data_IF_183820983267
#
_entry.id   IF_183820983267
#
_cell.length_a   1.000
_cell.length_b   1.000
_cell.length_c   1.000
_cell.angle_alpha   90.00
_cell.angle_beta   90.00
_cell.angle_gamma   90.00
#
_symmetry.space_group_name_H-M   'P 1'
#
loop_
_entity.id
_entity.type
_entity.pdbx_description
1 polymer ?
#
# COMPACT_ATOMS: atom_id res chain seq x y z
N UNK A 1 -21.82 8.38 6.71
CA UNK A 1 -21.40 7.96 5.20
C UNK A 1 -21.23 6.71 5.74
N UNK A 2 -22.40 5.95 5.30
CA UNK A 2 -22.40 4.55 4.99
C UNK A 2 -21.55 3.86 3.82
N UNK A 3 -20.23 2.74 4.30
CA UNK A 3 -19.71 2.03 3.24
C UNK A 3 -20.78 1.41 2.00
N UNK A 4 -20.02 2.25 1.07
CA UNK A 4 -21.29 1.39 0.08
C UNK A 4 -20.64 -0.06 -0.07
N UNK A 5 -21.22 -0.79 -0.07
CA UNK A 5 -20.83 -2.42 -0.81
C UNK A 5 -20.19 -2.38 -1.87
N UNK A 6 -18.91 -2.79 -1.69
CA UNK A 6 -17.55 -2.72 -2.42
C UNK A 6 -18.25 -3.73 -3.85
N UNK A 7 -17.89 -3.75 -4.85
CA UNK A 7 -17.78 -4.17 -6.32
C UNK A 7 -17.26 -6.01 -5.87
N UNK A 8 -17.92 -6.71 -6.20
CA UNK A 8 -17.81 -7.75 -6.67
C UNK A 8 -16.89 -8.07 -7.87
N UNK A 9 -16.03 -8.80 -7.92
CA UNK A 9 -15.50 -9.55 -9.42
C UNK A 9 -16.18 -9.57 -10.78
N UNK A 10 -16.97 -10.28 -10.18
CA UNK A 10 -18.24 -10.39 -11.29
C UNK A 10 -19.14 -9.45 -11.93
N UNK A 11 -19.17 -8.62 -10.81
CA UNK A 11 -20.21 -7.48 -11.26
C UNK A 11 -19.22 -6.23 -12.08
N UNK A 12 -18.04 -6.47 -11.94
CA UNK A 12 -16.71 -5.57 -12.68
C UNK A 12 -16.59 -5.96 -13.91
N UNK A 13 -16.70 -7.38 -14.06
CA UNK A 13 -16.49 -8.49 -15.20
C UNK A 13 -17.54 -7.69 -16.53
N UNK A 14 -18.86 -7.87 -15.47
CA UNK A 14 -20.41 -7.42 -16.40
C UNK A 14 -19.95 -6.40 -17.08
N UNK A 15 -19.64 -5.42 -16.19
CA UNK A 15 -20.05 -3.92 -16.34
C UNK A 15 -18.93 -3.62 -17.73
N UNK A 16 -17.45 -4.27 -17.81
CA UNK A 16 -16.42 -4.50 -18.69
C UNK A 16 -16.66 -5.00 -20.06
N UNK A 17 -18.03 -6.39 -20.02
CA UNK A 17 -18.14 -6.69 -21.27
C UNK A 17 -19.58 -5.88 -21.82
N UNK A 18 -20.24 -5.43 -20.79
CA UNK A 18 -21.38 -4.33 -21.47
C UNK A 18 -20.69 -2.96 -22.28
N UNK A 19 -19.90 -2.43 -21.52
CA UNK A 19 -18.71 -1.20 -22.52
C UNK A 19 -18.26 -2.25 -23.53
N UNK A 20 -17.52 -2.93 -23.16
CA UNK A 20 -16.95 -3.59 -24.90
C UNK A 20 -18.13 -3.76 -26.01
N UNK A 21 -19.43 -3.62 -25.56
CA UNK A 21 -20.43 -3.38 -26.36
C UNK A 21 -21.51 -2.26 -26.88
N UNK A 22 -19.80 -1.14 -26.80
CA UNK A 22 -20.59 -0.06 -26.95
C UNK A 22 -21.87 0.55 -26.11
N UNK A 23 -22.40 -0.14 -24.90
CA UNK A 23 -23.27 0.50 -24.58
C UNK A 23 -23.00 1.78 -23.57
N UNK A 24 -24.10 2.67 -23.40
CA UNK A 24 -23.62 3.93 -23.11
C UNK A 24 -24.01 3.46 -21.28
N UNK A 25 -23.03 4.32 -20.53
CA UNK A 25 -23.02 4.72 -19.02
C UNK A 25 -24.14 4.37 -18.03
N UNK A 26 -25.18 5.25 -18.67
CA UNK A 26 -26.53 5.20 -17.83
C UNK A 26 -26.91 3.62 -18.13
N UNK A 27 -27.51 3.47 -19.29
CA UNK A 27 -27.75 1.70 -19.60
C UNK A 27 -26.63 0.63 -18.63
N UNK A 28 -25.64 0.69 -18.28
CA UNK A 28 -24.99 -0.13 -17.97
C UNK A 28 -25.14 -0.48 -16.13
N UNK A 29 -25.34 1.40 -16.07
CA UNK A 29 -25.62 1.72 -14.61
C UNK A 29 -26.97 0.97 -14.37
N UNK A 30 -28.11 1.32 -14.95
CA UNK A 30 -29.37 0.46 -14.67
C UNK A 30 -29.54 -1.15 -14.83
N UNK A 31 -28.56 -1.62 -15.51
CA UNK A 31 -28.24 -3.38 -15.89
C UNK A 31 -28.16 -3.78 -14.40
N UNK A 32 -26.65 -3.19 -14.06
CA UNK A 32 -26.17 -3.39 -12.66
C UNK A 32 -26.50 -3.13 -11.40
N UNK A 33 -27.75 -1.74 -11.61
CA UNK A 33 -28.26 -1.30 -10.67
C UNK A 33 -27.55 -0.35 -9.83
N UNK A 34 -26.42 0.15 -9.90
CA UNK A 34 -25.13 0.84 -9.49
C UNK A 34 -25.08 1.94 -10.23
N UNK A 35 -24.64 3.32 -9.31
CA UNK A 35 -24.48 4.55 -9.52
C UNK A 35 -23.57 4.80 -11.36
N UNK A 36 -23.83 5.69 -11.95
CA UNK A 36 -23.04 6.15 -13.04
C UNK A 36 -21.74 6.11 -12.46
N UNK A 37 -21.48 7.01 -11.41
CA UNK A 37 -19.95 6.93 -10.89
C UNK A 37 -19.26 6.06 -10.88
N UNK A 38 -19.62 5.09 -10.09
CA UNK A 38 -19.09 3.36 -10.18
C UNK A 38 -19.05 3.13 -11.56
N UNK A 39 -19.75 2.72 -12.33
CA UNK A 39 -19.52 2.31 -13.43
C UNK A 39 -18.25 3.04 -14.53
N UNK A 40 -18.54 4.73 -14.58
CA UNK A 40 -17.40 5.51 -14.75
C UNK A 40 -15.51 4.83 -14.51
N UNK A 41 -15.94 4.85 -12.91
CA UNK A 41 -14.73 4.09 -12.07
C UNK A 41 -14.04 3.40 -12.65
N UNK A 42 -15.16 2.34 -12.65
CA UNK A 42 -14.65 0.85 -12.91
C UNK A 42 -14.12 0.55 -14.91
N UNK A 43 -14.82 1.52 -15.34
CA UNK A 43 -13.94 1.79 -16.41
C UNK A 43 -12.88 2.24 -17.09
N UNK A 44 -12.83 3.76 -16.33
CA UNK A 44 -11.21 4.29 -16.53
C UNK A 44 -10.36 3.81 -15.39
N UNK A 45 -10.91 2.41 -14.39
CA UNK A 45 -9.65 1.64 -13.70
C UNK A 45 -9.10 0.58 -14.56
N UNK A 46 -9.81 0.20 -15.57
CA UNK A 46 -9.67 -0.88 -16.37
C UNK A 46 -8.48 -0.34 -17.06
N UNK A 47 -8.17 0.90 -18.07
CA UNK A 47 -7.27 1.23 -18.70
C UNK A 47 -6.50 1.83 -18.45
N UNK A 48 -6.32 2.23 -16.86
CA UNK A 48 -5.34 2.98 -16.28
C UNK A 48 -4.64 2.20 -14.77
N UNK A 49 -3.91 1.80 -14.78
CA UNK A 49 -3.88 1.40 -12.87
C UNK A 49 -3.71 3.14 -12.33
N UNK A 50 -4.90 2.57 -11.36
CA UNK A 50 -5.07 3.64 -10.24
C UNK A 50 -3.93 3.20 -9.59
N UNK A 51 -2.78 4.15 -9.37
CA UNK A 51 -1.85 4.04 -8.13
C UNK A 51 -2.51 4.25 -7.36
N UNK A 52 -2.10 3.40 -6.18
CA UNK A 52 -2.13 3.23 -4.48
C UNK A 52 -2.19 4.70 -4.13
N UNK A 53 -3.01 5.32 -3.54
CA UNK A 53 -3.36 6.32 -2.82
C UNK A 53 -1.88 6.36 -2.00
N UNK A 54 -0.64 7.34 -2.41
CA UNK A 54 0.40 7.72 -1.73
C UNK A 54 0.06 8.37 -0.51
N UNK A 55 -0.24 7.23 1.14
CA UNK A 55 -0.04 8.31 2.20
C UNK A 55 1.58 8.38 2.07
N UNK A 56 2.09 9.08 1.94
CA UNK A 56 3.15 9.17 2.23
C UNK A 56 3.53 10.09 3.66
N UNK A 57 2.81 9.55 4.83
CA UNK A 57 2.76 10.01 6.18
C UNK A 57 3.88 8.91 6.95
N UNK A 58 5.42 9.33 6.55
CA UNK A 58 6.12 9.33 7.76
C UNK A 58 7.90 9.31 6.49
N UNK A 59 8.07 10.75 7.07
CA UNK A 59 10.03 10.53 6.86
C UNK A 59 10.53 9.23 7.11
N UNK A 60 11.21 8.38 5.34
CA UNK A 60 11.34 7.28 5.70
C UNK A 60 12.62 7.38 5.62
N UNK A 61 13.42 6.56 7.19
CA UNK A 61 14.74 6.74 7.58
C UNK A 61 15.48 6.35 5.84
N UNK A 62 16.48 7.09 6.30
CA UNK A 62 17.14 7.29 4.85
C UNK A 62 17.37 5.53 4.70
N UNK A 63 17.51 5.54 3.30
CA UNK A 63 17.85 3.74 2.80
C UNK A 63 19.30 3.27 3.11
N UNK A 64 20.29 4.09 3.18
CA UNK A 64 21.61 3.91 3.78
C UNK A 64 21.90 3.89 4.94
N UNK A 65 20.86 4.48 5.87
CA UNK A 65 21.11 4.27 7.19
C UNK A 65 20.11 3.03 7.70
N UNK A 66 19.28 2.47 7.26
CA UNK A 66 18.27 1.34 7.03
C UNK A 66 19.37 0.25 7.24
N UNK A 67 20.29 0.22 6.46
CA UNK A 67 21.06 -0.39 5.69
C UNK A 67 22.84 -0.88 6.78
N UNK A 68 22.91 0.28 7.06
CA UNK A 68 23.33 0.59 8.18
C UNK A 68 23.02 -0.30 9.10
N UNK A 69 21.68 0.06 9.81
CA UNK A 69 21.07 -0.84 11.20
C UNK A 69 21.45 -2.49 10.58
N UNK A 70 20.94 -2.58 9.51
CA UNK A 70 20.51 -4.15 9.48
C UNK A 70 21.80 -4.71 9.53
N UNK A 71 22.79 -4.37 8.75
CA UNK A 71 24.41 -4.48 8.72
C UNK A 71 25.03 -4.92 10.66
N UNK A 72 24.84 -3.74 11.06
CA UNK A 72 25.17 -3.63 12.49
C UNK A 72 24.53 -4.82 12.78
N UNK A 73 23.39 -4.88 13.38
CA UNK A 73 22.43 -6.11 14.12
C UNK A 73 22.97 -7.53 13.46
N UNK A 74 22.71 -7.54 12.49
CA UNK A 74 23.58 -8.71 11.38
C UNK A 74 24.98 -9.54 11.64
N UNK A 75 25.79 -8.33 12.34
CA UNK A 75 27.32 -8.35 12.60
C UNK A 75 27.29 -9.05 13.85
N UNK A 76 26.14 -8.78 14.81
CA UNK A 76 26.11 -9.49 16.02
C UNK A 76 26.27 -8.04 17.02
N UNK A 77 26.12 -7.04 16.89
CA UNK A 77 25.93 -5.83 17.89
C UNK A 77 25.09 -5.52 18.81
N UNK A 78 24.23 -6.52 18.97
CA UNK A 78 23.39 -6.18 20.24
C UNK A 78 22.18 -5.92 19.53
N UNK A 79 20.95 -5.36 20.65
CA UNK A 79 19.85 -5.07 20.14
C UNK A 79 19.94 -3.62 19.65
N UNK A 80 17.99 -3.08 19.33
CA UNK A 80 18.05 -1.82 18.60
C UNK A 80 18.91 -0.77 19.59
N UNK A 81 18.76 -0.59 21.19
CA UNK A 81 19.30 0.57 21.83
C UNK A 81 20.88 0.56 21.24
N UNK A 82 21.74 -0.45 21.33
CA UNK A 82 22.97 -0.57 21.34
C UNK A 82 23.35 0.18 20.16
N UNK A 83 22.63 -0.64 18.44
CA UNK A 83 23.10 0.07 17.22
C UNK A 83 22.60 1.73 17.31
N UNK A 84 21.41 1.87 17.62
CA UNK A 84 20.99 3.34 17.56
C UNK A 84 22.51 4.25 18.42
N UNK A 85 22.94 3.70 19.58
CA UNK A 85 23.79 4.58 20.35
C UNK A 85 25.16 4.66 19.41
N UNK A 86 25.54 3.23 18.97
CA UNK A 86 27.03 3.29 18.34
C UNK A 86 26.71 3.92 17.16
N UNK A 87 25.75 3.99 16.50
CA UNK A 87 25.72 4.61 15.06
C UNK A 87 25.54 6.11 15.38
N UNK A 88 25.13 6.90 16.42
CA UNK A 88 24.86 8.12 17.02
C UNK A 88 23.43 8.69 16.26
N UNK A 89 22.39 7.46 16.05
CA UNK A 89 21.46 7.97 14.79
C UNK A 89 20.69 8.98 15.29
N UNK A 90 19.93 9.98 14.48
CA UNK A 90 19.18 11.07 14.87
C UNK A 90 18.01 10.48 15.08
N UNK A 91 17.48 9.13 15.48
CA UNK A 91 16.22 8.70 15.84
C UNK A 91 15.84 8.58 17.01
N UNK A 92 14.82 8.26 16.78
CA UNK A 92 14.11 7.70 18.44
C UNK A 92 14.20 6.06 18.01
N UNK A 93 14.66 5.07 19.42
CA UNK A 93 14.50 4.30 19.14
C UNK A 93 13.55 3.21 19.37
N UNK A 94 12.08 3.54 18.88
CA UNK A 94 10.97 3.03 18.37
C UNK A 94 11.03 2.56 17.13
N UNK A 95 11.78 4.00 16.29
CA UNK A 95 11.28 3.78 14.57
C UNK A 95 12.80 2.33 14.19
N UNK A 96 14.46 2.65 15.02
CA UNK A 96 15.03 1.32 14.71
C UNK A 96 14.16 0.06 14.77
N UNK A 97 13.51 -0.20 16.09
CA UNK A 97 12.89 -1.63 16.36
C UNK A 97 11.63 -1.51 15.25
N UNK A 98 10.81 -0.88 14.70
CA UNK A 98 10.37 -0.84 13.83
C UNK A 98 11.15 -1.49 12.39
N UNK A 99 11.58 -0.20 12.57
CA UNK A 99 13.18 -0.98 11.28
C UNK A 99 13.40 -2.55 11.05
N UNK A 100 13.70 -3.10 12.36
CA UNK A 100 14.08 -4.56 12.81
C UNK A 100 12.52 -5.25 12.41
N UNK A 101 12.28 -5.02 12.91
CA UNK A 101 10.30 -6.04 12.93
C UNK A 101 10.29 -6.10 11.02
N UNK A 102 10.22 -4.82 11.09
CA UNK A 102 10.53 -5.04 8.84
C UNK A 102 10.93 -5.36 8.42
N UNK A 103 11.89 -6.40 9.05
CA UNK A 103 12.85 -7.06 8.28
C UNK A 103 13.27 -8.57 8.88
N UNK A 104 12.26 -9.01 8.39
CA UNK A 104 11.32 -10.78 9.23
C UNK A 104 13.27 -11.47 8.92
N UNK A 105 13.67 -11.32 8.08
CA UNK A 105 14.46 -12.68 8.25
C UNK A 105 15.48 -12.61 9.16
N UNK A 106 15.62 -11.20 9.58
CA UNK A 106 16.82 -11.01 10.56
C UNK A 106 16.74 -10.95 11.87
N UNK A 107 17.41 -12.16 12.92
CA UNK A 107 16.85 -12.43 13.89
C UNK A 107 17.86 -11.94 15.13
N UNK A 108 17.11 -11.12 15.91
CA UNK A 108 17.65 -10.03 16.84
C UNK A 108 16.78 -10.46 17.86
N UNK A 109 17.77 -10.13 19.22
CA UNK A 109 17.29 -10.60 20.59
C UNK A 109 16.99 -8.49 21.13
#
# INVERSE_FOLDING_TARGET
MGKAAELTTAEKNTILRLWKLNMSYRKIAEAVERGKSTVERVIKASGTPVPPSMRDGSVKMDSITRRLIIRKVSSGDGGAKKVRDTLQLPVSLRTVQRCLENTPWLKFK
#
